data_IF_369160244934
#
_entry.id   IF_369160244934
#
_cell.length_a   1.000
_cell.length_b   1.000
_cell.length_c   1.000
_cell.angle_alpha   90.00
_cell.angle_beta   90.00
_cell.angle_gamma   90.00
#
_symmetry.space_group_name_H-M   'P 1'
#
loop_
_entity.id
_entity.type
_entity.pdbx_description
1 polymer ?
#
# COMPACT_ATOMS: atom_id res chain seq x y z
N UNK A 1 33.55 -67.29 -33.27
CA UNK A 1 31.88 -66.62 -32.94
C UNK A 1 31.19 -65.33 -34.34
N UNK A 2 30.51 -65.86 -34.44
CA UNK A 2 30.34 -65.13 -35.86
C UNK A 2 28.74 -64.27 -35.02
N UNK A 3 28.85 -62.89 -35.80
CA UNK A 3 27.95 -61.65 -35.23
C UNK A 3 27.02 -61.46 -36.23
N UNK A 4 26.05 -61.57 -36.38
CA UNK A 4 25.34 -61.51 -37.57
C UNK A 4 24.62 -59.97 -37.01
N UNK A 5 25.04 -59.00 -38.18
CA UNK A 5 24.35 -57.92 -38.03
C UNK A 5 23.06 -57.72 -38.78
N UNK A 6 21.99 -57.12 -38.44
CA UNK A 6 21.20 -56.64 -39.41
C UNK A 6 20.18 -55.91 -39.05
N UNK A 7 19.38 -55.11 -39.53
CA UNK A 7 18.87 -53.89 -39.73
C UNK A 7 17.08 -54.10 -40.22
N UNK A 8 16.46 -53.79 -39.15
CA UNK A 8 15.18 -53.82 -38.44
C UNK A 8 14.32 -52.67 -39.36
N UNK A 9 13.18 -53.59 -40.22
CA UNK A 9 12.42 -52.50 -41.49
C UNK A 9 11.58 -51.22 -41.00
N UNK A 10 12.61 -50.37 -39.98
CA UNK A 10 11.48 -49.28 -39.17
C UNK A 10 11.52 -48.10 -40.07
N UNK A 11 10.52 -47.38 -40.53
CA UNK A 11 10.40 -46.36 -41.39
C UNK A 11 9.91 -44.85 -40.54
N UNK A 12 9.42 -45.00 -39.24
CA UNK A 12 8.96 -43.97 -38.37
C UNK A 12 9.73 -44.19 -36.78
N UNK A 13 9.33 -43.36 -35.75
CA UNK A 13 9.86 -43.40 -34.60
C UNK A 13 8.92 -44.15 -34.19
N UNK A 14 9.51 -45.49 -33.25
CA UNK A 14 7.79 -45.84 -32.61
C UNK A 14 8.08 -45.89 -31.12
N UNK A 15 6.96 -46.39 -30.19
CA UNK A 15 7.15 -46.84 -28.65
C UNK A 15 7.97 -47.57 -28.53
N UNK A 16 8.78 -47.87 -27.44
CA UNK A 16 8.92 -49.48 -26.91
C UNK A 16 8.77 -50.44 -26.76
N UNK A 17 6.94 -50.64 -26.81
CA UNK A 17 6.41 -51.94 -26.79
C UNK A 17 6.20 -52.31 -28.21
N UNK A 18 5.79 -51.11 -29.00
CA UNK A 18 6.08 -51.45 -30.75
C UNK A 18 7.29 -51.43 -31.36
N UNK A 19 8.36 -51.68 -30.98
CA UNK A 19 9.58 -52.02 -31.42
C UNK A 19 10.00 -53.31 -30.50
N UNK A 20 9.62 -53.65 -29.72
CA UNK A 20 9.65 -55.19 -29.38
C UNK A 20 8.46 -56.24 -30.16
N UNK A 21 7.47 -55.16 -30.42
CA UNK A 21 6.50 -56.49 -30.97
C UNK A 21 7.42 -56.30 -32.76
N UNK A 22 7.82 -55.39 -33.47
CA UNK A 22 8.53 -55.28 -34.91
C UNK A 22 9.91 -56.31 -34.78
N UNK A 23 10.22 -56.41 -33.75
CA UNK A 23 11.94 -57.25 -33.46
C UNK A 23 11.46 -58.37 -33.49
N UNK A 24 10.09 -58.85 -32.76
CA UNK A 24 9.59 -60.01 -32.82
C UNK A 24 8.97 -60.47 -34.00
N UNK A 25 8.33 -60.02 -34.48
CA UNK A 25 8.14 -60.10 -35.60
C UNK A 25 8.50 -60.17 -36.60
N UNK A 26 10.08 -59.90 -36.99
CA UNK A 26 10.88 -59.95 -37.92
C UNK A 26 11.73 -61.53 -37.55
N UNK A 27 12.17 -61.45 -36.01
CA UNK A 27 12.98 -62.85 -35.87
C UNK A 27 11.81 -63.82 -36.79
N UNK A 28 10.38 -63.89 -36.06
CA UNK A 28 9.99 -65.12 -36.79
C UNK A 28 9.90 -65.32 -38.28
N UNK A 29 9.96 -63.98 -38.91
CA UNK A 29 10.42 -64.26 -40.49
C UNK A 29 11.12 -64.45 -41.21
N UNK A 30 12.57 -64.78 -40.37
CA UNK A 30 13.78 -64.32 -41.23
C UNK A 30 13.97 -66.32 -40.51
N UNK A 31 14.56 -66.89 -41.71
CA UNK A 31 15.14 -68.58 -41.58
C UNK A 31 16.33 -68.61 -40.44
N UNK A 32 17.00 -67.76 -40.29
CA UNK A 32 18.60 -68.03 -39.66
C UNK A 32 17.90 -68.23 -38.39
N UNK A 33 17.67 -68.14 -38.03
CA UNK A 33 16.75 -67.88 -36.24
C UNK A 33 15.80 -68.83 -36.20
N UNK A 34 15.02 -69.79 -37.04
CA UNK A 34 14.21 -70.49 -36.28
C UNK A 34 14.61 -71.85 -35.31
N UNK A 35 15.71 -71.98 -35.32
CA UNK A 35 16.38 -72.96 -34.83
C UNK A 35 17.54 -72.39 -33.35
N UNK A 36 16.95 -71.77 -32.48
CA UNK A 36 17.69 -71.46 -31.17
C UNK A 36 16.77 -72.00 -30.14
N UNK A 37 17.15 -72.47 -28.70
CA UNK A 37 16.53 -72.80 -27.75
C UNK A 37 16.49 -71.46 -26.82
N UNK A 38 16.86 -70.71 -26.83
CA UNK A 38 16.44 -69.26 -25.70
C UNK A 38 16.90 -67.94 -26.32
N UNK A 39 16.25 -67.25 -26.88
CA UNK A 39 16.83 -65.71 -27.52
C UNK A 39 16.64 -64.50 -26.44
N UNK A 40 17.04 -64.09 -25.80
CA UNK A 40 17.23 -63.04 -25.23
C UNK A 40 17.15 -61.63 -25.95
N UNK A 41 16.42 -60.41 -25.56
CA UNK A 41 16.72 -59.55 -26.52
C UNK A 41 17.11 -58.80 -25.15
N UNK A 42 18.36 -57.63 -25.05
CA UNK A 42 18.58 -56.49 -24.23
C UNK A 42 18.80 -55.25 -25.14
N UNK A 43 18.10 -54.46 -24.40
CA UNK A 43 18.04 -53.48 -24.99
C UNK A 43 19.26 -52.32 -23.77
N UNK A 44 19.80 -51.72 -24.29
CA UNK A 44 20.78 -50.73 -23.67
C UNK A 44 20.54 -48.71 -24.06
N UNK A 45 20.24 -48.50 -23.35
CA UNK A 45 20.12 -47.14 -23.23
C UNK A 45 21.23 -46.59 -22.36
N UNK A 46 20.57 -45.06 -22.33
CA UNK A 46 21.62 -44.18 -22.08
C UNK A 46 21.74 -44.26 -20.06
N UNK A 47 20.84 -45.08 -19.60
CA UNK A 47 20.03 -45.06 -18.26
C UNK A 47 20.46 -46.24 -18.07
N UNK A 48 21.21 -46.95 -18.61
CA UNK A 48 21.29 -48.64 -18.13
C UNK A 48 21.10 -49.40 -19.05
N UNK A 49 20.92 -50.95 -18.84
CA UNK A 49 20.71 -52.36 -19.38
C UNK A 49 19.25 -53.24 -19.36
N UNK A 50 18.44 -52.64 -20.02
CA UNK A 50 17.11 -53.59 -19.89
C UNK A 50 17.12 -54.75 -20.30
N UNK A 51 16.87 -56.43 -19.92
CA UNK A 51 16.87 -57.19 -20.39
C UNK A 51 15.62 -57.60 -20.62
N UNK A 52 14.80 -58.27 -21.39
CA UNK A 52 13.35 -59.04 -21.57
C UNK A 52 13.74 -60.13 -22.24
N UNK A 53 13.24 -60.95 -21.67
CA UNK A 53 12.92 -62.41 -21.89
C UNK A 53 11.64 -62.42 -23.00
N UNK A 54 12.62 -63.65 -23.81
CA UNK A 54 11.41 -63.91 -24.78
C UNK A 54 11.25 -65.49 -25.01
N UNK A 55 10.19 -65.77 -24.72
CA UNK A 55 9.80 -67.48 -24.89
C UNK A 55 9.61 -68.08 -26.22
N UNK A 56 10.70 -68.95 -27.01
CA UNK A 56 10.94 -69.27 -28.13
C UNK A 56 10.95 -71.27 -27.32
N UNK A 57 10.11 -72.03 -28.45
CA UNK A 57 10.66 -73.26 -28.33
C UNK A 57 11.13 -73.97 -29.27
N UNK A 58 12.18 -74.17 -29.81
CA UNK A 58 12.67 -75.02 -31.16
C UNK A 58 14.21 -76.16 -30.79
N UNK A 59 14.01 -76.68 -31.94
CA UNK A 59 15.16 -77.31 -32.34
C UNK A 59 16.97 -77.64 -31.34
N UNK A 60 17.59 -78.89 -30.89
CA UNK A 60 18.96 -79.13 -30.89
C UNK A 60 20.33 -78.53 -31.78
N UNK A 61 20.12 -79.08 -32.98
CA UNK A 61 20.92 -79.48 -33.65
C UNK A 61 21.64 -78.38 -34.56
N UNK A 62 21.29 -77.44 -34.40
CA UNK A 62 22.38 -75.87 -34.86
C UNK A 62 23.39 -75.32 -33.67
N UNK A 63 23.76 -75.49 -32.67
CA UNK A 63 24.28 -75.19 -31.10
C UNK A 63 25.22 -74.42 -31.57
N UNK A 64 26.08 -74.83 -32.75
CA UNK A 64 27.66 -74.50 -32.34
C UNK A 64 28.11 -73.39 -32.74
N UNK A 65 27.71 -71.93 -33.86
CA UNK A 65 28.27 -71.02 -34.12
C UNK A 65 27.68 -69.36 -33.91
N UNK A 66 26.63 -69.41 -32.74
CA UNK A 66 25.92 -68.08 -33.00
C UNK A 66 26.06 -68.14 -31.65
N UNK A 67 26.66 -66.79 -30.85
CA UNK A 67 26.56 -66.60 -29.53
C UNK A 67 26.03 -64.75 -28.73
N UNK A 68 25.64 -64.17 -29.91
CA UNK A 68 24.94 -62.78 -30.29
C UNK A 68 24.80 -62.40 -31.22
N UNK A 69 23.41 -61.57 -31.62
CA UNK A 69 23.10 -60.85 -33.02
C UNK A 69 22.83 -59.99 -32.46
N UNK A 70 23.02 -58.86 -32.88
CA UNK A 70 23.15 -57.67 -33.16
C UNK A 70 22.18 -56.78 -33.94
N UNK A 71 21.26 -56.05 -33.51
CA UNK A 71 20.22 -54.70 -34.19
C UNK A 71 20.45 -53.82 -33.78
N UNK A 72 21.21 -52.66 -34.88
CA UNK A 72 21.44 -51.43 -35.29
C UNK A 72 20.18 -51.03 -35.75
N UNK A 73 19.16 -50.13 -35.15
CA UNK A 73 18.06 -49.29 -35.58
C UNK A 73 18.63 -47.61 -35.77
N UNK A 74 19.05 -47.54 -36.74
CA UNK A 74 19.59 -45.70 -36.74
C UNK A 74 17.91 -45.10 -36.58
N UNK A 75 17.98 -44.22 -35.61
CA UNK A 75 16.85 -42.87 -35.56
C UNK A 75 17.82 -41.55 -36.48
N UNK A 76 16.45 -40.91 -36.97
CA UNK A 76 17.24 -39.57 -38.01
C UNK A 76 18.01 -38.29 -37.17
N UNK A 77 17.15 -38.58 -35.77
CA UNK A 77 16.88 -37.53 -34.87
C UNK A 77 17.52 -37.69 -33.52
N UNK A 78 18.35 -39.00 -33.81
CA UNK A 78 19.32 -39.57 -31.76
C UNK A 78 19.97 -40.45 -32.91
N UNK A 79 21.20 -40.28 -31.25
CA UNK A 79 22.04 -41.52 -31.49
C UNK A 79 21.68 -43.09 -31.96
N UNK A 80 21.88 -44.14 -32.51
CA UNK A 80 21.54 -45.24 -32.92
C UNK A 80 21.46 -45.99 -31.97
N UNK A 81 20.33 -46.68 -31.75
CA UNK A 81 19.99 -47.76 -30.72
C UNK A 81 21.13 -49.13 -31.49
N UNK A 82 21.87 -49.73 -30.52
CA UNK A 82 22.36 -51.31 -30.65
C UNK A 82 21.57 -52.08 -29.73
N UNK A 83 20.83 -53.10 -29.99
CA UNK A 83 20.36 -53.79 -29.32
C UNK A 83 21.20 -55.47 -29.73
N UNK A 84 21.45 -55.45 -28.67
CA UNK A 84 21.99 -57.15 -28.31
C UNK A 84 21.29 -58.49 -28.06
N UNK A 85 21.25 -59.62 -28.94
CA UNK A 85 20.28 -60.37 -28.29
C UNK A 85 21.45 -61.11 -27.91
N UNK A 86 21.36 -62.10 -26.80
CA UNK A 86 22.69 -63.03 -26.18
C UNK A 86 22.13 -64.10 -25.88
N UNK A 87 22.96 -65.31 -26.61
CA UNK A 87 22.41 -66.60 -26.18
C UNK A 87 22.72 -67.54 -24.89
N UNK A 88 21.77 -67.63 -23.74
CA UNK A 88 22.40 -68.54 -22.73
C UNK A 88 22.63 -69.58 -22.42
N UNK A 89 22.92 -70.14 -21.95
CA UNK A 89 22.65 -71.55 -21.80
C UNK A 89 22.67 -72.37 -20.08
N UNK A 90 21.99 -71.25 -19.06
CA UNK A 90 21.57 -71.80 -18.04
C UNK A 90 20.25 -71.08 -17.44
N UNK A 91 19.56 -71.22 -17.94
CA UNK A 91 18.13 -70.70 -17.70
C UNK A 91 17.70 -70.76 -16.13
N UNK A 92 17.86 -71.68 -15.49
CA UNK A 92 17.35 -71.91 -14.11
C UNK A 92 17.31 -70.83 -12.93
N UNK A 93 18.89 -70.89 -13.20
CA UNK A 93 19.71 -69.96 -12.21
C UNK A 93 19.28 -68.12 -12.06
N UNK A 94 19.08 -68.09 -13.66
CA UNK A 94 18.43 -66.73 -13.75
C UNK A 94 17.11 -66.36 -13.68
N UNK A 95 16.36 -67.54 -13.60
CA UNK A 95 14.94 -67.39 -13.30
C UNK A 95 14.73 -66.86 -11.81
N UNK A 96 15.38 -67.85 -11.39
CA UNK A 96 15.58 -67.55 -9.57
C UNK A 96 16.10 -66.26 -9.20
N UNK A 97 17.03 -66.15 -10.23
CA UNK A 97 17.73 -64.14 -9.44
C UNK A 97 16.47 -63.21 -9.86
N UNK A 98 15.55 -63.82 -11.24
CA UNK A 98 14.71 -62.57 -11.26
C UNK A 98 13.71 -62.80 -10.40
N UNK A 99 13.33 -63.59 -10.13
CA UNK A 99 12.09 -64.40 -8.79
C UNK A 99 12.76 -63.14 -7.82
N UNK A 100 13.92 -63.60 -7.48
CA UNK A 100 13.78 -62.89 -6.13
C UNK A 100 14.18 -61.34 -6.15
N UNK A 101 14.66 -60.91 -7.28
CA UNK A 101 14.58 -59.42 -7.85
C UNK A 101 13.17 -59.08 -7.87
N UNK A 102 12.14 -59.41 -8.32
CA UNK A 102 11.45 -59.17 -8.16
C UNK A 102 10.14 -59.01 -6.62
N UNK A 103 10.75 -60.10 -6.29
CA UNK A 103 10.01 -59.91 -5.02
C UNK A 103 10.56 -58.76 -3.95
N UNK A 104 11.91 -58.41 -4.24
CA UNK A 104 12.28 -57.64 -3.68
C UNK A 104 12.11 -56.31 -3.99
N UNK A 105 11.88 -55.94 -5.58
CA UNK A 105 11.18 -54.75 -5.67
C UNK A 105 9.49 -54.55 -5.46
N UNK A 106 9.24 -55.90 -5.47
CA UNK A 106 7.38 -55.77 -4.58
C UNK A 106 7.42 -55.30 -3.51
N UNK A 107 8.41 -55.85 -2.19
CA UNK A 107 8.23 -55.36 -1.13
C UNK A 107 8.40 -54.01 -0.92
N UNK A 108 10.03 -53.00 -1.66
CA UNK A 108 10.61 -52.30 -1.80
C UNK A 108 8.81 -51.31 -1.70
N UNK A 109 8.20 -51.33 -3.32
CA UNK A 109 6.92 -51.09 -3.96
C UNK A 109 6.10 -50.78 -2.82
N UNK A 110 5.61 -51.84 -1.35
CA UNK A 110 4.83 -52.01 -0.63
C UNK A 110 4.80 -51.03 0.09
N UNK A 111 6.55 -50.97 0.64
CA UNK A 111 7.08 -49.99 1.67
C UNK A 111 6.75 -48.58 1.57
N UNK A 112 6.95 -48.65 0.25
CA UNK A 112 7.14 -46.80 -0.07
C UNK A 112 5.35 -46.43 -0.24
N UNK A 113 4.86 -47.14 -0.49
CA UNK A 113 2.86 -47.25 -0.51
C UNK A 113 2.56 -47.22 0.97
N UNK A 114 3.12 -47.42 1.86
CA UNK A 114 2.65 -46.98 3.02
C UNK A 114 3.39 -45.98 3.58
N UNK A 115 4.54 -45.84 3.52
CA UNK A 115 5.45 -44.49 3.65
C UNK A 115 4.28 -43.13 3.58
N UNK A 116 4.21 -43.12 1.99
CA UNK A 116 2.97 -42.19 1.05
C UNK A 116 1.77 -42.09 1.85
N UNK A 117 1.11 -43.10 2.38
CA UNK A 117 -0.09 -43.28 3.34
C UNK A 117 0.06 -42.18 4.70
N UNK A 118 1.24 -42.49 5.40
CA UNK A 118 1.54 -42.43 6.72
C UNK A 118 1.84 -40.90 6.32
N UNK A 119 2.49 -40.38 5.60
CA UNK A 119 2.78 -38.70 5.15
C UNK A 119 1.65 -38.24 4.17
N UNK A 120 0.34 -38.54 3.63
CA UNK A 120 -0.54 -37.88 3.48
C UNK A 120 -1.18 -37.66 4.65
N UNK A 121 -1.40 -38.50 5.65
CA UNK A 121 -2.43 -38.83 6.80
C UNK A 121 -1.54 -37.32 7.38
N UNK A 122 -0.51 -37.31 7.93
CA UNK A 122 0.69 -36.18 8.81
C UNK A 122 0.04 -35.00 8.65
N UNK A 123 0.10 -34.72 6.87
CA UNK A 123 -0.09 -33.76 6.12
C UNK A 123 -1.60 -33.25 5.96
N UNK A 124 -2.58 -33.99 6.10
CA UNK A 124 -3.82 -33.74 6.21
C UNK A 124 -4.43 -33.60 7.88
N UNK A 125 -3.69 -33.68 8.81
CA UNK A 125 -4.05 -33.41 10.30
C UNK A 125 -3.03 -32.11 10.60
N UNK A 126 -2.14 -31.62 10.17
CA UNK A 126 -1.48 -30.38 9.97
C UNK A 126 -2.57 -29.72 9.48
N UNK A 127 -2.99 -29.68 8.20
CA UNK A 127 -4.09 -28.65 7.13
C UNK A 127 -5.00 -29.07 8.12
N UNK A 128 -5.57 -30.14 8.90
CA UNK A 128 -7.10 -29.63 9.78
C UNK A 128 -6.46 -28.61 11.02
N UNK A 129 -5.35 -29.10 11.76
CA UNK A 129 -5.18 -28.25 12.63
C UNK A 129 -4.87 -26.63 12.39
N UNK A 130 -4.16 -26.58 10.87
CA UNK A 130 -3.98 -25.19 10.80
C UNK A 130 -5.42 -24.17 10.04
N UNK A 131 -6.24 -25.01 9.82
CA UNK A 131 -7.51 -24.48 9.81
C UNK A 131 -8.18 -24.30 11.13
N UNK A 132 -7.82 -24.76 11.71
CA UNK A 132 -8.78 -24.48 13.10
C UNK A 132 -8.41 -23.58 13.92
N UNK A 133 -6.99 -23.60 13.73
CA UNK A 133 -6.15 -22.30 14.60
C UNK A 133 -6.76 -21.11 13.52
N UNK A 134 -6.70 -21.07 12.82
CA UNK A 134 -6.96 -19.65 11.84
C UNK A 134 -7.98 -19.31 11.91
N UNK A 135 -9.50 -20.29 12.35
CA UNK A 135 -10.93 -20.10 12.31
C UNK A 135 -11.07 -19.59 13.56
N UNK A 136 -10.07 -19.86 14.94
CA UNK A 136 -10.00 -19.16 15.91
C UNK A 136 -9.59 -17.78 15.82
N UNK A 137 -8.42 -17.17 14.97
CA UNK A 137 -8.01 -16.42 14.91
C UNK A 137 -8.95 -15.05 14.61
N UNK A 138 -10.00 -15.91 13.37
CA UNK A 138 -10.58 -14.75 12.87
C UNK A 138 -11.91 -14.71 13.73
N UNK A 139 -12.29 -15.63 14.37
CA UNK A 139 -13.35 -15.33 15.49
C UNK A 139 -12.69 -14.24 16.26
N UNK A 140 -11.48 -14.60 17.03
CA UNK A 140 -10.85 -13.43 17.61
C UNK A 140 -11.02 -12.32 17.36
N UNK A 141 -11.11 -11.83 15.90
CA UNK A 141 -10.50 -10.71 15.09
C UNK A 141 -12.07 -9.92 15.22
N UNK A 142 -13.15 -10.81 14.58
CA UNK A 142 -14.63 -10.49 14.80
C UNK A 142 -15.22 -9.99 16.12
N UNK A 143 -15.14 -10.54 17.27
CA UNK A 143 -15.46 -10.45 18.39
C UNK A 143 -14.59 -8.98 18.37
N UNK A 144 -13.32 -8.85 18.61
CA UNK A 144 -12.94 -7.54 18.63
C UNK A 144 -13.74 -6.38 17.88
N UNK A 145 -13.70 -6.49 16.97
CA UNK A 145 -14.31 -5.70 15.81
C UNK A 145 -15.81 -5.33 16.03
N UNK A 146 -16.26 -6.00 16.53
CA UNK A 146 -17.91 -5.98 17.13
C UNK A 146 -17.77 -4.78 18.46
N UNK A 147 -16.80 -5.67 19.02
CA UNK A 147 -16.60 -4.51 20.82
C UNK A 147 -16.49 -3.23 20.65
N UNK A 148 -15.07 -3.02 19.69
CA UNK A 148 -14.82 -1.71 19.00
C UNK A 148 -15.79 -0.98 18.46
N UNK A 149 -16.85 -1.75 17.60
CA UNK A 149 -17.80 -1.08 17.02
C UNK A 149 -18.82 -0.58 17.59
N UNK A 150 -19.12 -1.66 18.62
CA UNK A 150 -20.36 -1.07 20.03
C UNK A 150 -19.34 0.32 20.60
N UNK A 151 -18.34 -0.34 21.04
CA UNK A 151 -17.69 1.47 21.81
C UNK A 151 -18.21 2.23 21.55
N UNK A 152 -17.26 2.00 20.54
CA UNK A 152 -17.56 3.64 19.21
C UNK A 152 -18.96 4.05 19.00
N UNK A 153 -20.03 3.52 18.85
CA UNK A 153 -21.35 3.80 18.63
C UNK A 153 -21.98 4.53 20.36
N UNK A 154 -21.46 3.74 21.33
CA UNK A 154 -22.14 3.99 22.81
C UNK A 154 -21.28 5.96 22.60
N UNK A 155 -20.30 5.77 22.58
CA UNK A 155 -19.45 7.19 21.96
C UNK A 155 -19.87 8.19 21.37
N UNK A 156 -20.44 7.66 20.21
CA UNK A 156 -21.32 8.51 19.36
C UNK A 156 -22.57 9.05 19.95
N UNK A 157 -23.23 7.83 20.85
CA UNK A 157 -24.52 8.09 21.15
C UNK A 157 -24.39 9.20 22.07
N UNK A 158 -23.28 8.91 23.06
CA UNK A 158 -23.16 9.83 24.20
C UNK A 158 -23.41 11.47 23.68
N UNK A 159 -21.60 11.34 23.32
CA UNK A 159 -21.70 13.06 22.34
C UNK A 159 -23.11 13.67 21.81
N UNK A 160 -23.34 12.83 21.19
CA UNK A 160 -24.81 13.22 19.91
C UNK A 160 -25.65 13.73 21.60
N UNK A 161 -26.26 13.25 22.25
CA UNK A 161 -27.15 13.93 23.50
C UNK A 161 -26.54 14.97 24.13
N UNK A 162 -25.40 14.69 24.72
CA UNK A 162 -24.70 16.40 24.81
C UNK A 162 -24.67 17.22 24.08
N UNK A 163 -24.37 17.48 22.99
CA UNK A 163 -24.75 18.62 21.80
C UNK A 163 -25.88 18.76 21.62
N UNK A 164 -27.01 17.15 21.58
CA UNK A 164 -28.32 18.16 21.35
C UNK A 164 -28.77 18.64 22.67
N UNK A 165 -28.52 18.42 23.79
CA UNK A 165 -28.47 19.36 24.91
C UNK A 165 -28.10 20.69 25.05
N UNK A 166 -27.21 20.53 24.61
CA UNK A 166 -26.14 21.89 24.64
C UNK A 166 -27.10 23.27 23.27
N UNK A 167 -27.56 22.43 22.09
CA UNK A 167 -28.34 23.14 21.04
C UNK A 167 -29.67 23.47 21.64
N UNK A 168 -30.35 22.50 22.78
CA UNK A 168 -31.54 23.07 23.50
C UNK A 168 -31.41 24.36 24.32
N UNK A 169 -30.34 24.21 24.91
CA UNK A 169 -30.03 25.56 26.18
C UNK A 169 -29.99 27.09 24.99
N UNK A 170 -28.97 26.70 24.29
CA UNK A 170 -28.63 27.73 23.16
C UNK A 170 -29.75 28.40 22.54
N UNK A 171 -30.66 27.56 21.69
CA UNK A 171 -31.82 27.94 21.54
C UNK A 171 -33.24 28.38 22.41
N UNK A 172 -32.73 27.87 23.99
CA UNK A 172 -33.58 28.66 24.71
C UNK A 172 -32.96 30.35 24.82
N UNK A 173 -31.91 30.47 24.83
CA UNK A 173 -31.22 31.21 25.30
C UNK A 173 -31.32 32.48 23.95
N UNK A 174 -31.64 31.98 22.84
CA UNK A 174 -31.57 32.90 21.67
C UNK A 174 -33.28 33.53 22.03
N UNK A 175 -33.81 32.41 22.06
CA UNK A 175 -35.69 32.79 22.43
C UNK A 175 -35.97 34.03 23.72
N UNK A 176 -34.70 34.02 24.93
CA UNK A 176 -34.77 34.74 25.51
C UNK A 176 -34.72 36.52 25.15
N UNK A 177 -33.19 36.45 24.46
CA UNK A 177 -33.00 37.96 24.15
C UNK A 177 -33.54 38.25 23.19
N UNK A 178 -34.34 38.00 21.99
CA UNK A 178 -35.26 37.84 21.43
C UNK A 178 -36.30 38.67 22.05
N UNK A 179 -36.93 38.26 23.18
CA UNK A 179 -37.90 38.54 23.87
C UNK A 179 -37.57 40.13 24.45
N UNK A 180 -36.18 39.69 25.06
CA UNK A 180 -35.95 41.10 25.37
C UNK A 180 -35.53 42.32 24.46
N UNK A 181 -35.26 41.96 23.40
CA UNK A 181 -35.20 43.02 22.27
C UNK A 181 -36.30 43.79 22.03
N UNK A 182 -37.40 42.83 21.64
CA UNK A 182 -38.93 43.13 21.45
C UNK A 182 -39.31 44.13 23.00
N UNK A 183 -39.37 43.71 23.52
CA UNK A 183 -39.71 44.26 25.00
C UNK A 183 -39.06 45.67 24.92
N UNK A 184 -37.71 46.05 24.41
CA UNK A 184 -37.16 47.10 24.59
C UNK A 184 -37.50 47.76 23.48
N UNK A 185 -38.24 47.67 22.54
CA UNK A 185 -38.26 47.94 21.17
C UNK A 185 -39.86 48.80 20.97
N UNK A 186 -40.69 48.15 21.82
CA UNK A 186 -41.89 48.14 21.68
C UNK A 186 -42.45 49.36 22.89
N UNK A 187 -41.95 49.68 23.90
CA UNK A 187 -42.46 50.76 24.82
C UNK A 187 -42.66 52.24 24.38
N UNK A 188 -44.21 52.41 24.13
CA UNK A 188 -45.01 53.23 24.06
C UNK A 188 -44.98 54.42 24.56
N UNK A 189 -44.35 55.63 24.73
CA UNK A 189 -44.91 57.11 24.47
C UNK A 189 -44.62 57.75 22.93
N UNK A 190 -45.33 58.24 22.78
CA UNK A 190 -45.65 59.27 21.36
C UNK A 190 -45.77 60.49 21.41
N UNK A 191 -45.23 61.37 22.70
CA UNK A 191 -45.03 62.66 22.62
C UNK A 191 -44.18 63.25 23.35
N UNK A 192 -42.62 63.33 22.98
CA UNK A 192 -42.01 64.46 23.09
C UNK A 192 -41.17 64.81 21.94
N UNK A 193 -41.68 66.36 21.67
CA UNK A 193 -41.16 67.03 20.38
C UNK A 193 -39.79 67.69 21.07
N UNK A 194 -38.84 68.07 19.75
CA UNK A 194 -37.81 69.06 19.88
C UNK A 194 -37.15 69.95 21.00
N UNK A 195 -36.01 68.74 21.12
CA UNK A 195 -34.28 69.57 21.89
C UNK A 195 -33.62 67.78 21.38
N UNK A 196 -32.86 68.40 20.47
CA UNK A 196 -31.55 67.48 20.23
C UNK A 196 -31.49 66.09 21.23
N UNK A 197 -32.43 65.31 21.05
CA UNK A 197 -32.44 63.92 21.65
C UNK A 197 -31.08 62.85 20.49
N UNK A 198 -30.37 62.48 21.39
CA UNK A 198 -29.31 61.32 21.58
C UNK A 198 -30.02 60.04 21.12
N UNK A 199 -30.12 60.15 19.94
CA UNK A 199 -30.63 58.87 19.46
C UNK A 199 -28.93 58.03 19.37
N UNK A 200 -28.43 58.13 20.99
CA UNK A 200 -27.73 56.97 21.16
C UNK A 200 -28.34 55.73 21.64
N UNK A 201 -28.86 55.02 19.95
CA UNK A 201 -29.54 53.52 20.17
C UNK A 201 -27.87 52.71 20.89
N UNK A 202 -27.79 52.52 22.23
CA UNK A 202 -27.10 51.43 22.99
C UNK A 202 -27.21 50.33 22.32
N UNK A 203 -26.62 49.65 21.00
CA UNK A 203 -26.67 48.35 20.10
C UNK A 203 -26.97 49.25 18.62
N UNK A 204 -26.91 50.49 17.91
CA UNK A 204 -26.35 50.71 16.74
C UNK A 204 -24.58 50.60 16.70
N UNK A 205 -24.05 49.76 15.72
CA UNK A 205 -22.62 49.72 15.67
C UNK A 205 -22.28 51.10 15.30
N UNK A 206 -21.27 51.64 15.99
CA UNK A 206 -20.75 52.75 15.71
C UNK A 206 -19.66 52.78 14.13
N UNK A 207 -19.34 51.84 13.95
CA UNK A 207 -18.82 51.85 12.61
C UNK A 207 -19.13 50.46 11.81
N UNK A 208 -19.83 50.33 11.35
CA UNK A 208 -20.45 48.95 10.47
C UNK A 208 -19.13 48.63 9.43
N UNK A 209 -19.06 46.64 9.89
CA UNK A 209 -18.01 46.06 8.85
C UNK A 209 -18.46 46.58 7.48
N UNK A 210 -17.38 46.50 6.38
CA UNK A 210 -17.45 46.02 4.55
C UNK A 210 -17.29 44.86 4.33
N UNK A 211 -17.20 44.74 3.16
CA UNK A 211 -16.82 43.06 3.06
C UNK A 211 -15.50 42.31 3.13
N UNK A 212 -14.63 42.69 3.99
CA UNK A 212 -13.02 42.63 4.20
C UNK A 212 -13.75 41.91 5.45
N UNK A 213 -13.15 40.69 5.56
CA UNK A 213 -13.22 39.72 7.00
C UNK A 213 -11.59 39.65 7.43
N UNK A 214 -11.76 39.31 8.86
CA UNK A 214 -10.45 39.35 9.58
C UNK A 214 -10.06 37.80 9.25
N UNK A 215 -8.46 38.27 8.21
CA UNK A 215 -7.54 37.08 8.29
C UNK A 215 -7.12 35.91 9.54
N UNK A 216 -7.12 36.84 10.85
CA UNK A 216 -6.97 36.59 12.03
C UNK A 216 -7.37 37.03 12.90
N UNK A 217 -7.99 36.36 14.24
CA UNK A 217 -8.83 36.88 14.78
C UNK A 217 -8.15 38.39 15.03
N UNK A 218 -9.40 39.04 15.31
CA UNK A 218 -9.45 40.37 16.10
C UNK A 218 -8.60 41.96 15.39
N UNK A 219 -8.31 41.24 13.62
CA UNK A 219 -7.27 41.99 12.91
C UNK A 219 -7.90 43.51 12.41
N UNK A 220 -8.93 43.44 12.05
CA UNK A 220 -9.41 44.98 11.99
C UNK A 220 -9.93 45.68 12.82
N UNK A 221 -10.07 45.27 14.15
CA UNK A 221 -10.35 45.58 15.25
C UNK A 221 -8.77 46.47 15.86
N UNK A 222 -8.02 45.49 15.48
CA UNK A 222 -6.61 46.25 15.91
C UNK A 222 -6.15 47.21 15.30
N UNK A 223 -6.38 47.31 13.94
CA UNK A 223 -5.86 48.03 13.08
C UNK A 223 -7.00 49.64 13.76
N UNK A 224 -8.12 49.48 13.21
CA UNK A 224 -8.88 50.40 13.52
C UNK A 224 -8.98 51.13 15.31
N UNK A 225 -8.56 49.86 16.34
CA UNK A 225 -7.71 50.77 17.73
C UNK A 225 -6.54 51.24 17.34
N UNK A 226 -5.40 51.27 16.85
CA UNK A 226 -4.53 51.59 16.52
C UNK A 226 -4.37 53.02 15.66
N UNK A 227 -5.54 53.07 14.70
CA UNK A 227 -5.61 54.35 14.02
C UNK A 227 -6.58 55.47 14.89
N UNK A 228 -7.29 55.22 15.74
CA UNK A 228 -7.46 56.11 17.26
C UNK A 228 -6.42 56.13 17.91
N UNK A 229 -5.39 55.42 18.43
CA UNK A 229 -4.67 55.40 19.40
C UNK A 229 -3.81 56.72 18.70
N UNK A 230 -3.40 56.41 17.23
CA UNK A 230 -2.53 57.26 16.87
C UNK A 230 -3.02 58.80 16.37
N UNK A 231 -4.52 59.02 16.78
CA UNK A 231 -4.59 60.04 16.20
C UNK A 231 -4.83 60.90 17.73
N UNK A 232 -5.25 60.34 18.62
CA UNK A 232 -5.28 60.73 20.07
C UNK A 232 -4.01 60.97 20.70
N UNK A 233 -2.70 60.43 20.30
CA UNK A 233 -1.74 60.39 20.76
C UNK A 233 -0.84 61.43 19.73
N UNK A 234 -1.01 61.98 18.57
CA UNK A 234 -0.29 62.42 17.75
C UNK A 234 -0.90 64.34 17.22
N UNK A 235 -2.10 64.21 17.44
CA UNK A 235 -3.39 65.28 16.70
C UNK A 235 -4.19 65.82 17.62
N UNK A 236 -4.34 65.52 18.84
CA UNK A 236 -5.45 65.91 19.98
C UNK A 236 -5.00 66.41 20.78
N UNK A 237 -5.13 67.71 20.99
CA UNK A 237 -5.13 68.47 22.12
C UNK A 237 -5.52 68.04 23.42
N UNK A 238 -5.61 68.16 24.21
CA UNK A 238 -5.23 67.90 25.89
C UNK A 238 -6.65 68.43 26.20
N UNK A 239 -7.80 67.89 26.98
CA UNK A 239 -9.02 68.21 27.68
C UNK A 239 -10.26 68.64 26.33
N UNK A 240 -9.71 68.18 25.07
CA UNK A 240 -10.19 68.81 24.05
C UNK A 240 -11.56 67.42 23.97
N UNK A 241 -12.99 67.60 23.30
CA UNK A 241 -14.22 66.91 23.20
C UNK A 241 -13.58 65.35 22.27
N UNK A 242 -12.63 65.75 21.49
CA UNK A 242 -11.76 64.61 20.65
C UNK A 242 -11.00 63.54 21.86
N UNK A 243 -10.69 64.16 22.36
CA UNK A 243 -9.80 63.73 23.27
C UNK A 243 -11.01 62.55 23.95
N UNK A 244 -11.59 63.28 24.40
CA UNK A 244 -12.96 62.17 25.38
C UNK A 244 -13.27 60.98 24.65
N UNK A 245 -14.03 61.74 23.25
CA UNK A 245 -14.42 61.04 22.24
C UNK A 245 -13.56 59.69 22.08
N UNK A 246 -12.83 59.78 21.74
CA UNK A 246 -11.48 58.60 21.12
C UNK A 246 -10.86 57.55 22.65
N UNK A 247 -10.83 58.40 23.61
CA UNK A 247 -10.49 57.80 24.68
C UNK A 247 -11.50 56.81 25.02
N UNK A 248 -13.16 57.45 25.58
CA UNK A 248 -13.89 56.57 25.72
C UNK A 248 -14.25 55.56 24.59
N UNK A 249 -14.10 55.28 23.55
CA UNK A 249 -14.22 54.77 22.29
C UNK A 249 -13.03 53.37 22.17
N UNK A 250 -12.22 54.10 22.98
CA UNK A 250 -10.47 52.96 23.17
C UNK A 250 -10.63 52.14 24.59
N UNK A 251 -11.61 52.84 25.77
CA UNK A 251 -11.88 51.93 26.62
C UNK A 251 -12.99 51.31 26.74
N UNK A 252 -13.91 51.45 25.84
CA UNK A 252 -15.17 50.51 25.32
C UNK A 252 -15.06 49.46 24.14
N UNK A 253 -13.80 49.19 23.82
CA UNK A 253 -13.51 48.16 23.00
C UNK A 253 -11.89 47.63 23.12
N UNK A 254 -11.83 47.10 24.49
CA UNK A 254 -10.97 46.23 24.89
C UNK A 254 -10.29 45.60 23.97
N UNK A 255 -8.80 45.50 23.30
CA UNK A 255 -7.95 44.32 22.83
C UNK A 255 -7.19 44.23 24.17
N UNK A 256 -7.33 42.61 24.57
CA UNK A 256 -6.66 41.93 25.17
C UNK A 256 -5.22 41.31 24.75
N UNK A 257 -5.20 41.36 23.78
CA UNK A 257 -4.07 40.21 22.91
C UNK A 257 -4.02 40.87 21.63
N UNK A 258 -2.95 41.79 21.24
CA UNK A 258 -2.67 42.28 19.88
C UNK A 258 -2.08 41.05 18.74
N UNK A 259 -2.70 40.45 18.39
CA UNK A 259 -2.03 39.15 17.93
C UNK A 259 -1.19 40.28 15.92
N UNK A 260 -1.60 41.03 15.56
CA UNK A 260 -1.26 41.81 14.60
C UNK A 260 0.33 42.09 15.14
N UNK A 261 0.22 42.74 16.12
CA UNK A 261 2.00 43.24 16.89
C UNK A 261 3.15 42.00 16.93
N UNK A 262 2.45 40.88 17.51
CA UNK A 262 2.77 39.56 17.67
C UNK A 262 3.29 38.97 16.62
N UNK A 263 2.36 38.74 15.94
CA UNK A 263 2.72 38.35 14.69
C UNK A 263 3.87 39.12 13.35
N UNK A 264 3.99 40.75 13.24
CA UNK A 264 4.74 41.47 13.20
C UNK A 264 6.16 41.27 13.60
N UNK A 265 6.24 41.42 15.27
CA UNK A 265 7.20 40.87 15.92
C UNK A 265 7.98 39.44 15.35
N UNK A 266 7.35 38.47 15.40
CA UNK A 266 7.48 37.24 14.96
C UNK A 266 8.46 37.23 13.83
N UNK A 267 7.68 37.44 12.78
CA UNK A 267 7.72 37.30 11.29
C UNK A 267 9.34 38.70 11.45
N UNK A 268 9.61 39.44 11.99
CA UNK A 268 10.88 40.27 11.84
C UNK A 268 12.04 39.45 12.96
N UNK A 269 12.14 38.46 13.55
CA UNK A 269 12.30 37.75 14.46
C UNK A 269 12.87 36.48 13.76
N UNK A 270 12.31 35.40 13.17
CA UNK A 270 12.00 34.49 12.04
C UNK A 270 13.38 35.45 10.75
N UNK A 271 12.87 36.40 10.19
CA UNK A 271 13.87 37.11 9.12
C UNK A 271 14.65 37.68 9.64
N UNK A 272 15.48 37.66 10.83
CA UNK A 272 16.31 39.09 11.03
C UNK A 272 18.14 38.27 10.41
N UNK A 273 18.04 36.81 10.61
CA UNK A 273 19.44 36.34 9.95
C UNK A 273 19.03 35.24 9.10
N UNK A 274 18.01 35.70 8.05
CA UNK A 274 17.76 34.91 6.74
C UNK A 274 18.97 34.90 5.98
N UNK A 275 19.40 33.63 5.40
CA UNK A 275 20.32 33.84 4.13
C UNK A 275 19.84 32.64 3.06
N UNK A 276 19.14 31.54 3.73
CA UNK A 276 18.74 31.01 2.74
C UNK A 276 17.39 30.34 3.67
N UNK A 277 16.25 29.55 2.58
CA UNK A 277 15.04 29.05 3.07
C UNK A 277 15.72 27.47 3.69
N UNK A 278 15.43 27.01 5.20
CA UNK A 278 15.52 25.95 5.98
C UNK A 278 14.44 25.62 6.34
N UNK A 279 14.41 24.33 7.03
CA UNK A 279 12.85 23.71 7.33
C UNK A 279 12.41 24.61 8.51
N UNK A 280 13.24 25.15 9.58
CA UNK A 280 13.23 26.00 10.80
C UNK A 280 12.40 27.34 10.33
N UNK A 281 13.17 28.23 9.93
CA UNK A 281 12.51 28.84 8.83
C UNK A 281 11.09 28.90 8.54
N UNK A 282 11.13 28.14 7.50
CA UNK A 282 10.31 27.58 6.42
C UNK A 282 8.59 27.02 7.57
N UNK A 283 8.69 26.78 8.37
CA UNK A 283 8.23 26.27 9.54
C UNK A 283 7.42 27.67 10.35
N UNK A 284 8.10 28.35 10.50
CA UNK A 284 7.89 29.44 11.31
C UNK A 284 6.84 30.10 10.37
N UNK A 285 7.47 30.46 9.47
CA UNK A 285 6.67 31.57 8.41
C UNK A 285 5.27 30.97 8.31
N UNK A 286 5.17 29.47 8.00
CA UNK A 286 3.76 28.32 8.16
C UNK A 286 3.15 28.71 9.24
N UNK A 287 3.56 28.91 10.70
CA UNK A 287 3.24 29.17 11.66
C UNK A 287 2.56 30.41 11.45
N UNK A 288 2.99 31.75 11.27
CA UNK A 288 2.60 33.01 11.01
C UNK A 288 1.47 32.76 10.18
N UNK A 289 1.08 32.29 9.21
CA UNK A 289 -0.30 32.29 8.25
C UNK A 289 0.41 32.36 6.97
N UNK A 290 1.81 32.03 6.74
CA UNK A 290 2.43 32.02 5.22
C UNK A 290 2.55 30.09 4.75
N UNK A 291 1.55 30.30 3.67
CA UNK A 291 2.08 29.16 2.14
C UNK A 291 3.07 29.47 1.55
N UNK A 292 3.93 28.49 1.49
CA UNK A 292 5.04 28.35 0.76
C UNK A 292 4.76 27.63 -0.93
N UNK A 293 5.24 28.75 -2.53
CA UNK A 293 5.54 27.72 -3.28
C UNK A 293 6.35 28.08 -3.87
N UNK A 294 6.83 26.91 -4.71
CA UNK A 294 8.61 27.26 -5.59
C UNK A 294 8.41 27.70 -6.71
N UNK A 295 8.59 29.03 -7.43
CA UNK A 295 8.44 29.66 -8.78
C UNK A 295 9.71 29.63 -9.03
N UNK A 296 10.45 29.13 -9.85
CA UNK A 296 11.68 29.04 -10.02
C UNK A 296 12.72 29.49 -9.36
N UNK A 297 13.86 30.66 -9.48
CA UNK A 297 14.77 31.23 -8.73
C UNK A 297 14.39 31.93 -7.68
N UNK A 298 12.84 32.21 -7.18
CA UNK A 298 12.57 32.39 -5.87
C UNK A 298 11.31 31.71 -5.22
N UNK A 299 11.32 31.84 -3.97
CA UNK A 299 10.59 31.77 -3.42
C UNK A 299 9.39 32.23 -3.02
N UNK A 300 8.01 32.03 -3.39
CA UNK A 300 6.85 32.33 -3.02
C UNK A 300 5.76 32.47 -2.11
N UNK A 301 5.85 33.34 -1.19
CA UNK A 301 4.75 33.38 -0.03
C UNK A 301 3.52 34.08 -0.01
N UNK A 302 2.59 33.25 0.59
CA UNK A 302 1.04 34.39 0.49
C UNK A 302 0.66 33.58 1.94
N UNK A 303 -0.13 35.46 2.19
CA UNK A 303 -0.52 34.78 3.70
C UNK A 303 -1.75 34.61 3.66
N UNK A 304 -2.07 33.65 4.79
CA UNK A 304 -3.92 33.42 4.69
C UNK A 304 -4.52 32.94 3.55
N UNK A 305 -3.71 32.21 3.07
CA UNK A 305 -4.32 31.98 1.41
C UNK A 305 -4.98 33.16 0.47
N UNK A 306 -4.50 34.46 0.91
CA UNK A 306 -5.12 35.74 0.17
C UNK A 306 -3.78 36.27 -1.38
N UNK A 307 -4.94 35.91 -2.57
CA UNK A 307 -3.86 36.50 -3.75
C UNK A 307 -3.24 38.09 -3.74
N UNK A 308 -4.03 38.98 -2.71
CA UNK A 308 -3.58 40.64 -2.50
C UNK A 308 -2.40 40.03 -1.82
N UNK A 309 -1.86 38.99 -1.25
CA UNK A 309 -0.88 39.17 0.29
C UNK A 309 0.36 38.09 -0.19
N UNK A 310 1.05 38.53 -1.40
CA UNK A 310 1.85 37.81 -1.99
C UNK A 310 3.26 38.44 -1.87
N UNK A 311 4.16 37.40 -1.34
CA UNK A 311 5.75 38.03 -1.17
C UNK A 311 6.71 37.21 -2.19
N UNK A 312 7.92 38.01 -2.32
CA UNK A 312 8.99 36.80 -2.90
C UNK A 312 10.14 37.00 -2.48
N UNK A 313 11.34 35.95 -1.97
CA UNK A 313 12.37 36.37 -1.88
C UNK A 313 13.06 35.12 -2.69
N UNK A 314 14.68 35.42 -2.97
CA UNK A 314 15.55 34.86 -3.87
C UNK A 314 16.09 33.88 -2.73
N UNK A 315 15.88 32.31 -3.73
CA UNK A 315 16.86 30.56 -3.42
C UNK A 315 17.79 31.05 -2.08
N UNK A 316 19.21 32.06 -2.58
CA UNK A 316 20.20 32.60 -2.60
C UNK A 316 20.44 33.68 -2.10
N UNK A 317 20.31 34.55 -1.49
CA UNK A 317 20.68 35.92 -1.37
C UNK A 317 22.38 35.71 -0.78
N UNK A 318 23.33 36.34 -1.52
CA UNK A 318 24.20 37.00 -0.96
C UNK A 318 24.21 38.62 -0.11
N UNK A 319 23.29 38.91 -0.18
CA UNK A 319 22.85 40.25 0.70
C UNK A 319 22.54 39.95 1.97
N UNK A 320 23.20 40.33 3.20
CA UNK A 320 22.65 39.94 4.80
C UNK A 320 21.45 41.05 4.90
N UNK A 321 21.27 41.88 4.28
CA UNK A 321 19.82 42.38 4.51
C UNK A 321 18.62 42.00 3.80
N UNK A 322 18.64 40.69 3.26
CA UNK A 322 17.73 40.54 2.00
C UNK A 322 16.44 40.02 3.29
N UNK A 323 16.72 39.15 4.61
CA UNK A 323 15.69 38.56 5.32
C UNK A 323 14.96 40.06 5.77
N UNK A 324 15.71 40.94 6.16
CA UNK A 324 14.91 42.32 7.25
C UNK A 324 14.39 43.06 6.06
N UNK A 325 14.74 43.28 4.70
CA UNK A 325 13.83 44.05 3.50
C UNK A 325 12.81 43.21 3.62
N UNK A 326 12.93 41.85 3.03
CA UNK A 326 11.41 40.95 3.03
C UNK A 326 10.79 41.54 3.97
N UNK A 327 11.00 41.22 5.73
CA UNK A 327 10.15 41.43 6.72
C UNK A 327 9.88 42.93 6.92
N UNK A 328 9.95 43.61 6.24
CA UNK A 328 9.97 45.17 6.57
C UNK A 328 8.63 45.35 5.79
N UNK A 329 9.08 45.24 3.93
CA UNK A 329 8.43 45.27 3.21
C UNK A 329 6.68 44.07 3.07
N UNK A 330 6.82 43.08 4.19
CA UNK A 330 5.50 42.17 4.28
C UNK A 330 4.68 43.10 5.97
N UNK A 331 5.70 42.81 6.59
CA UNK A 331 5.34 44.12 7.91
C UNK A 331 4.24 45.02 7.41
N UNK A 332 4.76 46.06 6.58
CA UNK A 332 4.18 47.44 6.36
C UNK A 332 2.39 47.26 5.21
N UNK A 333 3.10 45.65 4.53
CA UNK A 333 1.91 45.65 3.65
C UNK A 333 0.73 45.00 4.64
N UNK A 334 1.18 43.78 5.74
CA UNK A 334 0.23 43.37 6.60
C UNK A 334 -0.55 43.74 8.33
N UNK A 335 0.80 44.22 8.73
CA UNK A 335 0.69 45.17 10.00
C UNK A 335 0.93 45.94 10.30
#
# INVERSE_FOLDING_TARGET
>A
MLIYETHLPITQPIGKRQMLQVAYNWLKKHPILQTAPHVFMTWHNEHGSVIYPIQCILNPDLYEEISSIRFRIPHPNQLPCDFVISVSQQPESWHAQLKLQLNKDKNAAQNLQFQMETLQTEHSEQIAHLKQEHQREIQTLNEKHQFANQSQNDTYFHDMKEKNQEISDLKHEIRQLEQLLEEVTHSPDPQHSYTHVKTVVRGSCVLAYGDELDLYNDEILSFVRDALHNELATRTHENSRRQHILHDLLLNNPLENDLRKEKETELKRVMRNYQRLDAPTLNALKKLGFSHTQDGTHHKFKFMGDERYVATTSKSSSDVRSGKNFAHDIANKLF
#
